data_IF_155195219747
#
_entry.id   IF_155195219747
#
_cell.length_a   1.000
_cell.length_b   1.000
_cell.length_c   1.000
_cell.angle_alpha   90.00
_cell.angle_beta   90.00
_cell.angle_gamma   90.00
#
_symmetry.space_group_name_H-M   'P 1'
#
loop_
_entity.id
_entity.type
_entity.pdbx_description
1 polymer ?
#
# COMPACT_ATOMS: atom_id res chain seq x y z
N UNK A 1 -5.40 20.95 -26.18
CA UNK A 1 -4.31 20.47 -25.75
C UNK A 1 -3.96 21.70 -24.64
N UNK A 2 -3.99 20.76 -23.19
CA UNK A 2 -3.55 21.44 -21.90
C UNK A 2 -1.84 21.53 -21.90
N UNK A 3 -1.20 22.14 -22.34
CA UNK A 3 0.19 22.11 -21.75
C UNK A 3 0.83 22.23 -20.53
N UNK A 4 0.91 21.63 -19.67
CA UNK A 4 2.14 21.51 -18.19
C UNK A 4 3.54 21.52 -18.54
N UNK A 5 3.53 22.87 -17.54
CA UNK A 5 5.12 23.05 -17.77
C UNK A 5 5.77 23.70 -18.60
N UNK A 6 7.20 24.22 -18.32
CA UNK A 6 7.63 24.84 -19.77
C UNK A 6 8.41 24.30 -20.81
N UNK A 7 7.93 24.19 -22.17
CA UNK A 7 8.52 24.09 -23.23
C UNK A 7 8.74 24.35 -23.94
N UNK A 8 9.70 24.07 -25.01
CA UNK A 8 10.43 24.83 -26.27
C UNK A 8 9.31 25.32 -27.61
N UNK A 9 9.48 26.70 -27.90
CA UNK A 9 8.67 26.46 -29.08
C UNK A 9 8.65 25.63 -29.89
N UNK A 10 9.48 24.77 -30.66
CA UNK A 10 9.76 23.44 -31.39
C UNK A 10 8.58 22.92 -30.33
N UNK A 11 8.37 22.14 -29.03
CA UNK A 11 7.99 21.19 -28.45
C UNK A 11 6.11 21.60 -28.41
N UNK A 12 6.16 22.99 -28.57
CA UNK A 12 4.60 23.82 -28.53
C UNK A 12 4.01 23.70 -29.68
N UNK A 13 5.07 24.00 -30.85
CA UNK A 13 4.38 23.73 -32.21
C UNK A 13 4.20 22.15 -32.36
N UNK A 14 4.83 21.49 -32.38
CA UNK A 14 4.74 19.45 -32.35
C UNK A 14 3.30 19.64 -31.61
N UNK A 15 2.99 19.64 -30.35
CA UNK A 15 1.67 19.47 -29.73
C UNK A 15 0.67 20.13 -30.24
N UNK A 16 1.05 21.23 -30.88
CA UNK A 16 0.01 21.98 -31.65
C UNK A 16 -0.66 21.10 -32.89
N UNK A 17 0.41 20.57 -33.61
CA UNK A 17 -0.12 19.84 -34.77
C UNK A 17 -0.71 18.82 -34.46
N UNK A 18 -0.12 18.36 -33.09
CA UNK A 18 -0.68 17.09 -32.96
C UNK A 18 -2.42 16.95 -32.50
N UNK A 19 -1.92 18.40 -31.59
CA UNK A 19 -3.72 18.40 -31.26
C UNK A 19 -4.54 18.95 -32.69
N UNK A 20 -4.27 19.06 -34.07
CA UNK A 20 -4.93 19.68 -34.94
C UNK A 20 -5.05 18.78 -35.80
N UNK A 21 -4.27 17.12 -35.49
CA UNK A 21 -4.66 15.91 -36.35
C UNK A 21 -6.03 15.44 -35.69
N UNK A 22 -7.14 15.20 -36.94
CA UNK A 22 -8.52 14.64 -36.39
C UNK A 22 -8.43 13.57 -35.09
N UNK A 23 -7.60 12.59 -35.79
CA UNK A 23 -7.41 11.29 -35.33
C UNK A 23 -6.85 11.18 -33.75
N UNK A 24 -6.72 11.87 -33.27
CA UNK A 24 -5.46 12.13 -32.12
C UNK A 24 -6.10 13.26 -31.17
N UNK A 25 -7.18 14.32 -31.85
CA UNK A 25 -7.42 15.19 -30.74
C UNK A 25 -8.90 14.46 -29.79
N UNK A 26 -8.96 15.05 -28.23
CA UNK A 26 -9.70 14.48 -27.32
C UNK A 26 -11.54 13.80 -27.68
N UNK A 27 -11.79 15.32 -28.48
CA UNK A 27 -13.18 14.73 -29.60
C UNK A 27 -13.46 14.01 -30.30
N UNK A 28 -12.28 13.46 -31.50
CA UNK A 28 -12.36 12.37 -32.20
C UNK A 28 -11.98 11.34 -31.42
N UNK A 29 -11.43 11.32 -30.53
CA UNK A 29 -11.07 9.74 -29.75
C UNK A 29 -12.26 9.66 -28.59
N UNK A 30 -12.69 10.49 -28.22
CA UNK A 30 -14.10 10.05 -27.58
C UNK A 30 -15.18 10.08 -28.69
N UNK A 31 -15.41 10.51 -29.42
CA UNK A 31 -16.59 10.16 -30.47
C UNK A 31 -16.08 8.46 -30.64
N UNK A 32 -14.36 8.12 -31.34
CA UNK A 32 -14.74 6.31 -31.80
C UNK A 32 -14.95 5.56 -30.18
N UNK A 33 -14.48 6.30 -28.81
CA UNK A 33 -14.32 5.93 -27.77
C UNK A 33 -16.32 5.23 -27.43
N UNK A 34 -17.03 6.46 -27.43
CA UNK A 34 -18.50 5.75 -27.55
C UNK A 34 -18.91 5.59 -28.74
N UNK A 35 -18.26 5.34 -29.95
CA UNK A 35 -19.00 4.37 -31.19
C UNK A 35 -18.13 2.75 -30.94
N UNK A 36 -17.50 2.90 -29.98
CA UNK A 36 -17.30 1.32 -29.45
C UNK A 36 -16.00 0.77 -29.44
N UNK A 37 -14.90 1.36 -30.41
CA UNK A 37 -13.92 1.14 -30.84
C UNK A 37 -12.87 0.43 -29.01
N UNK A 38 -12.83 -0.52 -29.13
CA UNK A 38 -12.12 -1.04 -28.02
C UNK A 38 -10.29 -1.54 -28.10
N UNK A 39 -10.37 -1.36 -29.47
CA UNK A 39 -8.73 -1.72 -29.74
C UNK A 39 -7.59 -1.10 -28.77
N UNK A 40 -6.82 -2.10 -27.83
CA UNK A 40 -5.69 -1.90 -27.44
C UNK A 40 -4.26 -0.84 -27.45
N UNK A 41 -4.66 -0.37 -28.97
CA UNK A 41 -3.87 0.76 -29.23
C UNK A 41 -4.40 1.77 -29.66
N UNK A 42 -5.45 1.89 -29.50
CA UNK A 42 -6.55 3.64 -29.47
C UNK A 42 -7.09 3.68 -28.29
N UNK A 43 -6.90 2.37 -27.23
CA UNK A 43 -7.17 2.66 -25.53
C UNK A 43 -5.95 2.97 -25.02
N UNK A 44 -5.20 3.15 -25.25
CA UNK A 44 -3.96 3.64 -24.43
C UNK A 44 -3.62 4.80 -25.17
N UNK A 45 -3.61 4.87 -26.55
CA UNK A 45 -3.60 6.48 -26.98
C UNK A 45 -4.53 7.54 -26.47
N UNK A 46 -5.90 6.82 -26.39
CA UNK A 46 -7.11 7.91 -25.65
C UNK A 46 -6.76 8.21 -24.23
N UNK A 47 -6.13 6.93 -23.34
CA UNK A 47 -5.95 6.87 -22.04
C UNK A 47 -4.61 8.13 -22.09
N UNK A 48 -3.98 8.27 -22.65
CA UNK A 48 -2.89 9.54 -22.40
C UNK A 48 -3.37 10.62 -22.79
N UNK A 49 -4.27 10.95 -23.84
CA UNK A 49 -4.48 11.98 -23.98
C UNK A 49 -5.29 12.67 -22.93
N UNK A 50 -6.36 11.30 -22.32
CA UNK A 50 -7.27 11.92 -21.19
C UNK A 50 -6.31 12.40 -20.07
N UNK A 51 -5.47 11.63 -19.79
CA UNK A 51 -4.19 12.03 -18.99
C UNK A 51 -3.43 13.82 -19.37
N UNK A 52 -3.13 13.68 -20.21
CA UNK A 52 -3.07 14.98 -20.60
C UNK A 52 -3.98 16.30 -20.55
N UNK A 53 -4.84 15.89 -21.09
CA UNK A 53 -6.07 16.74 -20.71
C UNK A 53 -6.96 16.71 -19.07
N UNK A 54 -6.24 16.04 -18.45
CA UNK A 54 -6.88 16.37 -16.89
C UNK A 54 -8.07 15.65 -16.82
N UNK A 55 -8.53 14.38 -17.11
CA UNK A 55 -9.71 13.80 -17.25
C UNK A 55 -9.57 12.94 -16.31
N UNK A 56 -9.37 12.69 -14.91
CA UNK A 56 -9.30 11.79 -14.09
C UNK A 56 -10.31 10.90 -14.43
N UNK A 57 -11.67 10.80 -14.15
CA UNK A 57 -12.89 10.08 -13.98
C UNK A 57 -12.53 9.35 -15.47
N UNK A 58 -12.71 9.97 -17.00
CA UNK A 58 -13.10 9.53 -17.91
C UNK A 58 -11.28 8.21 -18.11
N UNK A 59 -9.95 8.99 -17.73
CA UNK A 59 -9.25 8.02 -17.64
C UNK A 59 -9.07 6.80 -16.83
N UNK A 60 -9.63 6.99 -15.56
CA UNK A 60 -9.71 5.78 -14.74
C UNK A 60 -10.85 4.51 -15.67
N UNK A 61 -11.67 4.98 -16.51
CA UNK A 61 -13.14 4.33 -17.10
C UNK A 61 -12.16 3.35 -17.99
N UNK A 62 -11.65 4.31 -19.02
CA UNK A 62 -10.70 3.63 -19.81
C UNK A 62 -9.38 3.06 -19.19
N UNK A 63 -8.82 3.10 -18.37
CA UNK A 63 -7.89 1.91 -17.42
C UNK A 63 -8.90 1.02 -17.39
N UNK A 64 -9.80 0.64 -16.86
CA UNK A 64 -10.68 -0.17 -16.85
C UNK A 64 -10.87 -1.29 -17.90
N UNK A 65 -11.16 -0.48 -18.99
CA UNK A 65 -10.92 -1.14 -19.88
C UNK A 65 -10.01 -2.03 -20.69
N UNK A 66 -8.90 -1.44 -20.46
CA UNK A 66 -7.87 -1.59 -20.74
C UNK A 66 -7.32 -2.85 -19.92
N UNK A 67 -7.39 -3.16 -18.36
CA UNK A 67 -7.58 -3.97 -17.61
C UNK A 67 -8.84 -4.87 -16.77
N UNK A 68 -10.07 -4.58 -18.32
CA UNK A 68 -10.58 -5.69 -18.31
C UNK A 68 -10.64 -6.97 -17.41
N UNK A 69 -12.21 -8.07 -17.11
CA UNK A 69 -11.88 -9.13 -16.62
C UNK A 69 -11.27 -9.73 -17.15
N UNK A 70 -11.48 -9.63 -18.49
CA UNK A 70 -10.73 -10.70 -19.84
C UNK A 70 -9.26 -10.34 -19.91
N UNK A 71 -8.87 -9.16 -19.56
CA UNK A 71 -7.41 -9.30 -19.72
C UNK A 71 -6.60 -10.37 -19.43
N UNK A 72 -5.45 -10.57 -19.53
CA UNK A 72 -4.49 -11.36 -19.29
C UNK A 72 -3.01 -11.01 -18.69
N UNK A 73 -3.17 -11.37 -17.24
CA UNK A 73 -2.53 -10.19 -16.86
C UNK A 73 -1.28 -10.69 -17.01
N UNK A 74 -0.58 -11.82 -17.27
CA UNK A 74 0.89 -11.79 -17.95
C UNK A 74 1.54 -10.92 -19.26
N UNK A 75 0.10 -10.39 -19.78
CA UNK A 75 0.62 -9.27 -20.60
C UNK A 75 1.35 -8.08 -20.15
N UNK A 76 1.20 -8.33 -18.97
CA UNK A 76 1.80 -6.90 -18.33
C UNK A 76 3.69 -7.11 -18.31
N UNK A 77 3.96 -8.10 -18.68
CA UNK A 77 5.01 -8.41 -19.22
C UNK A 77 5.87 -8.43 -20.20
N UNK A 78 5.22 -7.53 -21.16
CA UNK A 78 5.38 -6.92 -22.34
C UNK A 78 5.53 -5.34 -22.33
N UNK A 79 6.12 -4.81 -22.98
CA UNK A 79 6.59 -2.92 -22.84
C UNK A 79 5.05 -2.67 -22.57
N UNK A 80 4.34 -2.68 -23.65
CA UNK A 80 3.01 -2.13 -24.05
C UNK A 80 2.48 -2.11 -22.43
N UNK A 81 2.41 -3.06 -22.00
CA UNK A 81 1.21 -3.08 -21.23
C UNK A 81 1.40 -2.76 -19.58
N UNK A 82 2.86 -2.93 -19.43
CA UNK A 82 3.94 -2.79 -18.20
C UNK A 82 4.00 -1.11 -18.36
N UNK A 83 4.21 -0.15 -19.29
CA UNK A 83 4.49 1.08 -19.81
C UNK A 83 3.09 1.93 -18.52
N UNK A 84 1.92 1.11 -19.31
CA UNK A 84 0.59 1.61 -19.10
C UNK A 84 0.24 1.37 -17.38
N UNK A 85 0.61 0.10 -17.04
CA UNK A 85 0.96 -0.17 -15.46
C UNK A 85 1.48 1.17 -14.85
N UNK A 86 2.81 0.72 -15.20
CA UNK A 86 3.90 2.11 -14.18
C UNK A 86 3.40 3.11 -14.04
N UNK A 87 2.82 3.67 -15.06
CA UNK A 87 2.01 5.05 -15.05
C UNK A 87 0.68 5.04 -14.68
N UNK A 88 0.02 4.01 -14.50
CA UNK A 88 -1.42 4.54 -13.58
C UNK A 88 -2.20 3.56 -13.11
N UNK A 89 -1.40 2.51 -12.93
CA UNK A 89 -1.76 1.93 -11.47
C UNK A 89 -1.28 2.26 -10.36
N UNK A 90 -2.65 2.50 -9.26
CA UNK A 90 -1.92 3.38 -7.76
C UNK A 90 -2.52 2.38 -6.71
N UNK A 91 -3.15 0.95 -7.08
CA UNK A 91 -3.22 0.10 -5.79
C UNK A 91 -2.54 -0.86 -6.67
N UNK A 92 -1.60 -1.35 -5.10
CA UNK A 92 -0.50 -2.75 -4.87
C UNK A 92 -1.62 -3.87 -4.93
N UNK A 93 -3.30 -3.46 -4.38
CA UNK A 93 -3.84 -4.69 -4.29
C UNK A 93 -4.81 -4.82 -5.29
N UNK A 94 -4.72 -3.98 -6.19
CA UNK A 94 -5.53 -4.58 -7.58
C UNK A 94 -5.10 -5.60 -8.14
N UNK A 95 -5.91 -6.26 -8.99
CA UNK A 95 -4.93 -7.55 -9.83
C UNK A 95 -3.77 -7.92 -10.68
N UNK A 96 -3.82 -6.48 -11.28
CA UNK A 96 -2.60 -6.08 -11.79
C UNK A 96 -1.42 -6.14 -10.98
N UNK A 97 -1.34 -5.39 -9.75
CA UNK A 97 -0.77 -4.71 -8.44
C UNK A 97 0.12 -6.12 -7.77
N UNK A 98 -1.06 -6.78 -7.25
CA UNK A 98 -1.29 -7.70 -6.71
C UNK A 98 -0.49 -8.88 -7.61
N UNK A 99 -0.62 -9.09 -8.49
CA UNK A 99 0.14 -9.95 -9.49
C UNK A 99 1.80 -9.30 -9.99
N UNK A 100 2.06 -7.98 -9.86
CA UNK A 100 3.36 -7.73 -10.24
C UNK A 100 4.11 -8.28 -8.76
N UNK A 101 3.39 -7.57 -7.47
CA UNK A 101 4.11 -7.97 -6.54
C UNK A 101 4.68 -9.39 -6.02
N UNK A 102 3.66 -9.94 -6.45
CA UNK A 102 3.53 -11.61 -6.24
C UNK A 102 4.83 -12.07 -7.08
N UNK A 103 4.75 -11.82 -8.27
CA UNK A 103 5.88 -12.39 -9.34
C UNK A 103 6.91 -11.18 -9.85
N UNK A 104 7.63 -10.03 -8.94
CA UNK A 104 8.39 -9.79 -8.73
C UNK A 104 9.80 -9.90 -9.37
N UNK A 105 9.98 -10.98 -9.11
CA UNK A 105 11.46 -11.66 -9.53
C UNK A 105 11.43 -11.79 -10.99
N UNK A 106 10.15 -12.25 -11.61
CA UNK A 106 10.27 -12.25 -13.05
C UNK A 106 10.06 -10.95 -13.77
N UNK A 107 9.50 -9.95 -13.18
CA UNK A 107 9.65 -8.73 -13.63
C UNK A 107 10.90 -7.75 -13.58
N UNK A 108 11.60 -8.28 -12.44
CA UNK A 108 13.08 -8.26 -12.53
C UNK A 108 14.06 -7.87 -12.97
N UNK A 109 13.92 -9.61 -13.87
CA UNK A 109 14.29 -9.80 -14.69
C UNK A 109 14.28 -9.75 -16.94
N UNK A 110 12.79 -8.58 -16.63
CA UNK A 110 12.26 -8.03 -17.77
C UNK A 110 12.75 -6.78 -17.91
N UNK A 111 12.43 -5.96 -16.52
CA UNK A 111 12.47 -4.25 -16.76
C UNK A 111 13.45 -3.86 -15.28
N UNK A 112 13.45 -4.63 -14.95
CA UNK A 112 15.35 -4.15 -13.94
C UNK A 112 14.12 -4.03 -12.29
N UNK A 113 15.44 -4.54 -11.64
CA UNK A 113 14.62 -4.49 -9.98
C UNK A 113 14.29 -2.82 -9.53
N UNK A 114 15.08 -2.07 -9.69
CA UNK A 114 14.48 -0.36 -9.25
C UNK A 114 13.65 -0.11 -10.00
N UNK A 115 13.48 -0.34 -11.23
CA UNK A 115 12.12 0.40 -11.93
C UNK A 115 11.30 -0.80 -10.78
N UNK A 116 10.90 -1.79 -11.22
CA UNK A 116 10.13 -2.78 -10.18
C UNK A 116 9.65 -2.32 -8.94
N UNK A 117 10.52 -2.33 -8.11
CA UNK A 117 10.65 -1.97 -6.38
C UNK A 117 10.29 0.01 -6.76
N UNK A 118 10.19 0.21 -7.36
CA UNK A 118 9.83 2.18 -7.45
C UNK A 118 8.63 2.03 -7.49
N UNK A 119 8.11 1.48 -8.35
CA UNK A 119 6.46 1.01 -8.59
C UNK A 119 6.03 0.62 -7.43
N UNK A 120 6.03 -0.15 -6.71
CA UNK A 120 5.41 -1.34 -5.86
C UNK A 120 5.83 -0.26 -4.81
N UNK A 121 7.21 0.53 -4.17
CA UNK A 121 7.33 1.54 -3.23
C UNK A 121 6.21 2.53 -3.56
N UNK A 122 5.86 3.48 -5.04
CA UNK A 122 4.77 4.20 -5.16
C UNK A 122 3.36 3.87 -4.73
N UNK A 123 2.88 2.74 -5.02
CA UNK A 123 1.84 2.10 -4.94
C UNK A 123 1.02 2.07 -3.58
N UNK A 124 2.70 1.61 -2.82
CA UNK A 124 2.13 1.40 -1.36
C UNK A 124 2.31 2.59 -0.55
N UNK A 125 3.23 3.50 -0.73
CA UNK A 125 3.72 4.84 0.09
C UNK A 125 2.25 6.26 -0.35
N UNK A 126 1.67 5.71 -1.79
CA UNK A 126 0.57 6.35 -1.92
C UNK A 126 -0.82 6.00 -0.99
N UNK A 127 -1.25 4.87 -1.07
CA UNK A 127 -1.84 4.26 -0.28
C UNK A 127 -1.93 4.59 1.41
N UNK A 128 -0.82 4.20 1.60
CA UNK A 128 -0.64 4.31 3.55
C UNK A 128 -0.71 5.78 3.37
N UNK A 129 0.26 6.62 3.19
CA UNK A 129 -0.36 8.45 3.30
C UNK A 129 -1.70 8.55 3.18
N UNK A 130 -2.26 8.12 2.40
CA UNK A 130 -4.02 8.17 2.36
C UNK A 130 -4.56 7.51 3.49
N UNK A 131 -4.32 6.72 4.23
CA UNK A 131 -4.42 5.87 5.62
C UNK A 131 -3.72 6.64 6.55
N UNK A 132 -2.93 7.14 7.12
CA UNK A 132 -2.56 7.91 8.07
C UNK A 132 -2.75 9.12 8.45
N UNK A 133 -3.01 9.79 6.82
CA UNK A 133 -3.62 11.33 7.31
C UNK A 133 -4.63 11.41 6.67
N UNK A 134 -5.75 10.43 6.54
CA UNK A 134 -6.87 10.62 6.24
C UNK A 134 -7.72 10.68 7.29
N UNK A 135 -9.18 11.31 7.13
CA UNK A 135 -9.73 11.69 8.24
C UNK A 135 -10.62 10.65 8.35
N UNK A 136 -11.23 10.05 7.08
CA UNK A 136 -12.25 8.20 7.69
C UNK A 136 -11.63 7.34 8.44
N UNK A 137 -12.11 6.72 9.13
CA UNK A 137 -11.64 5.40 9.37
C UNK A 137 -11.37 4.54 8.42
N UNK A 138 -10.29 3.88 8.08
CA UNK A 138 -9.65 3.16 7.03
C UNK A 138 -10.26 1.35 6.69
N UNK A 139 -10.46 1.30 8.58
CA UNK A 139 -10.98 -0.33 8.98
C UNK A 139 -11.56 -0.88 8.30
N UNK A 140 -13.16 0.21 7.88
CA UNK A 140 -13.94 -0.45 6.70
C UNK A 140 -13.66 -0.43 5.77
N UNK A 141 -12.57 0.11 4.82
CA UNK A 141 -12.01 -0.28 3.32
C UNK A 141 -11.58 -2.39 3.23
N UNK A 142 -11.99 -2.28 2.30
CA UNK A 142 -11.83 -3.90 1.63
C UNK A 142 -10.03 -3.68 1.39
N UNK A 143 -10.33 -2.59 0.74
CA UNK A 143 -8.39 -2.45 0.20
C UNK A 143 -7.45 -1.98 1.35
N UNK A 144 -7.96 -1.49 2.33
CA UNK A 144 -6.67 -0.82 3.31
C UNK A 144 -6.40 -2.58 4.16
N UNK A 145 -7.36 -3.70 4.10
CA UNK A 145 -7.76 -5.23 4.82
C UNK A 145 -6.84 -5.73 4.20
N UNK A 146 -6.79 -5.75 2.81
CA UNK A 146 -5.82 -6.48 1.89
C UNK A 146 -4.74 -6.16 1.56
N UNK A 147 -4.48 -4.43 1.94
CA UNK A 147 -2.94 -4.15 2.28
C UNK A 147 -2.18 -4.41 3.70
N UNK A 148 -3.00 -4.34 4.33
CA UNK A 148 -2.20 -5.01 5.89
C UNK A 148 -2.19 -6.89 5.66
N UNK A 149 -3.05 -7.37 5.18
CA UNK A 149 -2.51 -8.66 4.73
C UNK A 149 -1.84 -8.85 4.24
N UNK A 150 -1.59 -8.27 2.92
CA UNK A 150 -0.38 -8.72 2.11
C UNK A 150 0.98 -8.27 2.47
N UNK A 151 0.62 -6.77 3.36
CA UNK A 151 2.08 -6.86 4.14
C UNK A 151 2.67 -7.58 5.43
N UNK A 152 1.30 -8.12 5.90
CA UNK A 152 1.67 -9.36 7.22
C UNK A 152 2.41 -10.54 6.45
N UNK A 153 1.86 -10.83 5.19
CA UNK A 153 1.80 -12.47 4.19
C UNK A 153 3.12 -12.18 3.59
N UNK A 154 4.57 -11.26 3.37
CA UNK A 154 5.26 -11.32 2.20
C UNK A 154 6.48 -11.08 3.13
N UNK A 155 7.44 -11.46 2.28
CA UNK A 155 9.21 -10.85 2.53
C UNK A 155 9.78 -9.27 1.68
N UNK A 156 9.32 -8.89 1.47
CA UNK A 156 9.49 -7.58 0.69
C UNK A 156 10.03 -6.90 1.74
N UNK A 157 10.98 -6.23 1.70
CA UNK A 157 11.56 -5.49 2.36
C UNK A 157 11.84 -4.48 3.27
N UNK A 158 10.59 -3.61 2.68
CA UNK A 158 10.35 -2.16 3.54
C UNK A 158 8.66 -2.74 4.16
N UNK A 159 7.81 -4.03 4.01
CA UNK A 159 7.11 -4.44 4.04
C UNK A 159 6.45 -4.30 5.95
N UNK A 160 7.68 -4.62 6.41
CA UNK A 160 7.44 -3.78 7.98
C UNK A 160 7.71 -2.75 8.39
N UNK A 161 8.26 -1.98 7.63
CA UNK A 161 8.52 -0.63 8.05
C UNK A 161 6.95 0.53 7.27
N UNK A 162 6.53 -0.60 6.24
CA UNK A 162 5.19 0.14 6.12
C UNK A 162 4.04 -0.06 7.15
N UNK A 163 4.21 -1.34 7.86
CA UNK A 163 3.09 -1.79 8.98
C UNK A 163 3.32 -0.92 9.96
N UNK A 164 4.70 -0.60 10.61
CA UNK A 164 5.08 0.38 11.57
C UNK A 164 4.23 1.88 10.95
N UNK A 165 4.37 2.51 9.73
CA UNK A 165 4.19 3.53 9.31
C UNK A 165 2.65 4.05 9.14
N UNK A 166 1.93 2.70 9.28
CA UNK A 166 0.12 2.45 9.76
C UNK A 166 0.08 2.91 11.11
N UNK A 167 0.54 2.38 12.19
CA UNK A 167 0.36 2.41 13.58
C UNK A 167 -0.24 3.53 14.30
N UNK A 168 -0.31 5.01 13.85
CA UNK A 168 -0.58 5.94 14.17
C UNK A 168 -1.53 6.63 13.38
N UNK A 169 -2.19 5.84 12.47
CA UNK A 169 -3.87 5.61 11.80
C UNK A 169 -4.47 4.20 12.89
N UNK A 170 -4.20 3.36 12.98
CA UNK A 170 -4.56 2.11 13.88
C UNK A 170 -4.62 2.79 15.27
N UNK A 171 -3.64 3.08 16.11
CA UNK A 171 -3.68 4.00 17.04
C UNK A 171 -5.22 5.11 17.09
N UNK A 172 -5.15 6.01 16.04
CA UNK A 172 -6.41 7.25 15.92
C UNK A 172 -7.69 6.72 15.57
N UNK A 173 -7.82 5.50 15.03
CA UNK A 173 -9.06 4.84 14.68
C UNK A 173 -9.09 3.59 15.51
N UNK A 174 -8.53 3.36 16.49
CA UNK A 174 -8.54 2.12 17.92
C UNK A 174 -8.38 1.19 17.13
N UNK A 175 -7.83 0.45 16.07
CA UNK A 175 -7.89 -0.90 15.19
C UNK A 175 -6.13 -1.25 15.96
N UNK A 176 -6.90 -1.88 16.99
CA UNK A 176 -5.75 -2.38 18.06
C UNK A 176 -5.19 -4.00 17.41
N UNK A 177 -6.07 -4.64 16.56
CA UNK A 177 -5.73 -5.91 16.48
C UNK A 177 -4.48 -5.69 15.51
N UNK A 178 -4.69 -4.87 14.11
CA UNK A 178 -4.20 -4.45 12.71
C UNK A 178 -2.48 -3.87 14.00
N UNK A 179 -2.75 -2.87 14.85
CA UNK A 179 -1.78 -2.89 15.57
C UNK A 179 -0.85 -3.42 16.28
N UNK A 180 -1.10 -4.71 17.09
CA UNK A 180 -0.52 -5.41 17.74
C UNK A 180 -0.43 -6.50 16.38
N UNK A 181 -0.44 -6.76 15.75
CA UNK A 181 -0.38 -7.97 14.37
C UNK A 181 0.89 -7.10 13.79
N UNK A 182 1.28 -5.80 13.49
CA UNK A 182 2.11 -4.76 12.70
C UNK A 182 3.14 -4.84 14.04
N UNK A 183 2.79 -4.54 15.47
CA UNK A 183 4.25 -4.94 16.45
C UNK A 183 4.73 -6.33 16.34
N UNK A 184 4.07 -7.06 16.99
CA UNK A 184 4.47 -8.88 16.71
C UNK A 184 5.09 -8.62 15.25
N UNK A 185 4.51 -8.57 14.19
CA UNK A 185 5.66 -8.40 12.88
C UNK A 185 7.07 -7.86 13.01
N UNK A 186 6.96 -6.72 13.51
CA UNK A 186 8.70 -5.77 14.00
C UNK A 186 9.24 -6.58 14.78
N UNK A 187 8.87 -6.90 15.48
CA UNK A 187 9.16 -7.51 16.76
C UNK A 187 10.14 -9.26 15.79
N UNK A 188 9.48 -9.74 15.37
CA UNK A 188 9.53 -11.23 14.93
C UNK A 188 10.84 -10.40 14.03
N UNK A 189 10.79 -9.23 13.28
CA UNK A 189 11.53 -9.01 12.02
C UNK A 189 13.12 -8.05 12.54
N UNK A 190 12.72 -8.07 13.71
CA UNK A 190 13.99 -7.53 14.79
C UNK A 190 14.01 -5.83 14.76
N UNK A 191 12.85 -5.67 14.44
CA UNK A 191 13.11 -3.86 14.41
C UNK A 191 12.08 -3.77 15.80
N UNK A 192 12.88 -2.93 16.77
CA UNK A 192 14.08 -2.31 16.58
C UNK A 192 15.23 -3.31 17.08
N UNK A 193 16.55 -3.36 16.67
CA UNK A 193 17.64 -4.35 17.37
C UNK A 193 18.16 -3.94 18.63
N UNK A 194 18.27 -5.02 18.95
CA UNK A 194 19.76 -5.36 20.63
C UNK A 194 18.46 -4.90 21.62
N UNK A 195 19.23 -3.65 22.76
CA UNK A 195 18.37 -3.71 23.64
C UNK A 195 16.92 -2.66 23.35
N UNK A 196 16.76 -2.35 22.43
CA UNK A 196 15.78 -1.15 22.25
C UNK A 196 14.80 -1.91 22.17
N UNK A 197 14.98 -3.37 20.93
CA UNK A 197 13.77 -4.61 21.14
C UNK A 197 13.09 -4.55 22.66
N UNK A 198 14.00 -4.50 23.46
CA UNK A 198 13.37 -4.81 24.90
C UNK A 198 11.99 -3.54 25.41
N UNK A 199 12.53 -2.50 25.32
CA UNK A 199 12.52 -1.04 25.21
C UNK A 199 10.87 -1.52 24.79
N UNK A 200 11.43 -1.68 23.31
CA UNK A 200 9.70 -1.55 22.78
C UNK A 200 8.95 -2.60 22.88
N UNK A 201 9.32 -3.59 23.29
CA UNK A 201 7.81 -4.63 23.60
C UNK A 201 7.77 -4.43 25.04
N UNK A 202 8.28 -3.83 25.97
CA UNK A 202 7.51 -3.68 27.08
C UNK A 202 6.67 -2.09 26.63
N UNK A 203 7.39 -1.17 26.10
CA UNK A 203 6.19 0.07 25.92
C UNK A 203 5.27 -0.12 24.96
N UNK A 204 5.03 -1.36 24.19
CA UNK A 204 4.24 -1.47 23.18
C UNK A 204 3.10 -2.52 24.29
N UNK A 205 3.59 -3.22 25.36
CA UNK A 205 2.87 -4.36 26.08
C UNK A 205 2.37 -3.33 26.68
N UNK A 206 2.32 -2.08 27.55
CA UNK A 206 1.82 -1.06 28.26
C UNK A 206 0.49 -0.52 27.09
N UNK A 207 1.30 -0.03 26.24
CA UNK A 207 0.42 0.67 25.61
C UNK A 207 -1.01 -0.33 25.15
N UNK A 208 -0.36 -1.61 25.02
CA UNK A 208 -2.14 -1.92 24.65
C UNK A 208 -2.55 -1.99 25.83
N UNK A 209 -2.10 -2.40 26.96
CA UNK A 209 -2.77 -2.80 28.50
C UNK A 209 -3.46 -1.92 28.51
N UNK A 210 -2.95 -0.54 28.49
CA UNK A 210 -3.90 0.75 28.81
C UNK A 210 -5.04 0.87 28.19
N UNK A 211 -4.84 0.82 26.77
CA UNK A 211 -5.72 1.43 25.66
C UNK A 211 -6.84 0.84 24.82
N UNK A 212 -6.57 -0.99 25.03
CA UNK A 212 -7.41 -1.35 24.29
C UNK A 212 -8.11 -2.24 25.39
N UNK A 213 -9.47 -2.82 25.23
CA UNK A 213 -10.29 -3.50 25.49
C UNK A 213 -10.82 -4.91 24.95
N UNK A 214 -10.06 -4.78 24.10
CA UNK A 214 -9.88 -6.52 23.34
C UNK A 214 -9.05 -7.71 24.01
N UNK A 215 -9.77 -8.92 24.68
CA UNK A 215 -9.31 -9.74 25.23
C UNK A 215 -8.07 -10.15 24.38
N UNK A 216 -8.07 -10.47 22.96
CA UNK A 216 -7.20 -11.13 22.05
C UNK A 216 -6.10 -9.95 21.91
N UNK A 217 -6.09 -9.15 21.45
CA UNK A 217 -5.03 -7.74 21.70
C UNK A 217 -4.28 -7.74 23.10
N UNK A 218 -5.04 -8.04 23.84
CA UNK A 218 -3.42 -8.33 25.36
C UNK A 218 -3.16 -9.73 25.39
N UNK A 219 -3.56 -10.68 24.55
CA UNK A 219 -2.55 -11.98 24.17
C UNK A 219 -1.45 -11.89 23.64
N UNK A 220 -1.23 -10.24 23.05
CA UNK A 220 -0.24 -9.93 22.19
C UNK A 220 1.11 -9.36 23.27
N UNK A 221 0.09 -8.30 24.13
CA UNK A 221 0.75 -8.00 25.05
C UNK A 221 1.76 -8.83 26.05
N UNK A 222 0.88 -9.66 26.39
CA UNK A 222 1.05 -11.03 27.46
C UNK A 222 2.63 -11.26 26.88
N UNK A 223 2.28 -12.06 25.39
CA UNK A 223 3.01 -12.61 24.45
C UNK A 223 4.63 -11.98 24.77
N UNK A 224 5.01 -10.48 24.50
CA UNK A 224 5.51 -9.51 24.44
C UNK A 224 6.33 -9.21 25.56
N UNK A 225 5.95 -9.07 26.86
CA UNK A 225 5.93 -9.33 28.24
C UNK A 225 7.16 -9.96 28.64
N UNK A 226 5.90 -11.25 28.39
CA UNK A 226 6.96 -12.78 28.53
C UNK A 226 8.44 -12.98 27.81
N UNK A 227 8.62 -12.31 26.98
CA UNK A 227 9.65 -12.18 25.78
C UNK A 227 10.88 -11.31 26.42
N UNK A 228 10.49 -9.84 27.02
CA UNK A 228 11.11 -8.97 27.48
C UNK A 228 11.16 -9.53 28.93
N UNK A 229 10.93 -10.48 29.94
CA UNK A 229 11.13 -10.95 31.07
C UNK A 229 12.18 -11.96 30.73
N UNK A 230 12.23 -12.85 29.87
CA UNK A 230 13.02 -13.59 29.67
C UNK A 230 14.27 -13.11 29.07
N UNK A 231 14.84 -12.10 28.81
CA UNK A 231 15.82 -11.32 27.89
C UNK A 231 16.32 -10.50 29.27
N UNK A 232 15.73 -10.08 30.36
CA UNK A 232 15.95 -9.06 31.25
C UNK A 232 17.20 -9.50 32.25
N UNK A 233 17.84 -8.33 32.98
CA UNK A 233 18.30 -8.82 34.20
C UNK A 233 17.49 -8.57 35.48
N UNK A 234 17.98 -9.51 36.29
CA UNK A 234 17.30 -9.85 37.51
C UNK A 234 16.70 -8.43 38.23
N UNK A 235 17.16 -6.97 37.55
CA UNK A 235 16.61 -5.95 38.84
C UNK A 235 15.47 -5.25 37.70
N UNK A 236 15.30 -5.89 36.63
CA UNK A 236 14.13 -5.31 36.03
C UNK A 236 12.99 -6.87 36.63
N UNK A 237 13.52 -7.52 36.79
CA UNK A 237 12.42 -8.90 36.33
C UNK A 237 11.44 -8.70 37.17
N UNK A 238 11.32 -8.27 38.49
CA UNK A 238 10.30 -7.73 39.37
C UNK A 238 8.95 -7.16 38.53
N UNK A 239 9.74 -6.37 38.27
CA UNK A 239 9.02 -4.84 37.79
C UNK A 239 8.07 -5.25 36.57
N UNK A 240 8.58 -6.27 35.72
CA UNK A 240 8.24 -6.83 34.55
C UNK A 240 7.13 -7.51 34.96
N UNK A 241 7.35 -8.31 36.05
CA UNK A 241 6.39 -10.02 36.38
C UNK A 241 5.24 -8.50 36.68
N UNK A 242 5.21 -7.77 37.65
CA UNK A 242 3.76 -6.90 38.36
C UNK A 242 3.83 -6.03 36.96
N UNK A 243 3.95 -5.97 36.01
CA UNK A 243 3.52 -5.56 34.94
C UNK A 243 2.40 -6.42 33.93
N UNK A 244 3.31 -7.60 33.99
CA UNK A 244 2.78 -8.89 33.45
C UNK A 244 1.63 -9.42 33.85
N UNK A 245 1.16 -9.48 35.70
CA UNK A 245 0.10 -9.65 36.07
C UNK A 245 -1.27 -8.67 36.12
N UNK A 246 -0.88 -7.09 35.85
CA UNK A 246 -1.67 -5.95 35.30
C UNK A 246 -2.75 -6.48 34.38
N UNK A 247 -1.82 -7.09 32.68
CA UNK A 247 -2.22 -7.33 31.80
C UNK A 247 -3.41 -8.74 31.95
N UNK A 248 -2.95 -9.77 32.69
CA UNK A 248 -3.40 -11.10 33.10
C UNK A 248 -4.95 -10.47 34.03
N UNK A 249 -5.06 -9.07 34.83
CA UNK A 249 -5.88 -9.42 35.92
C UNK A 249 -7.08 -7.99 34.48
N UNK A 250 -6.38 -7.25 33.74
CA UNK A 250 -7.28 -7.06 32.57
C UNK A 250 -8.50 -7.80 31.65
N UNK A 251 -7.06 -9.02 31.36
CA UNK A 251 -7.51 -10.24 30.65
C UNK A 251 -8.85 -10.74 31.69
N UNK A 252 -8.44 -10.69 32.38
CA UNK A 252 -9.74 -11.75 33.37
C UNK A 252 -10.95 -10.80 33.55
N UNK A 253 -10.73 -9.60 33.52
CA UNK A 253 -12.04 -8.45 33.40
C UNK A 253 -12.44 -8.77 32.05
N UNK A 254 -11.88 -9.03 30.85
CA UNK A 254 -12.15 -8.97 29.64
C UNK A 254 -12.66 -11.00 29.38
N UNK A 255 -12.69 -11.64 29.68
CA UNK A 255 -13.37 -12.81 29.48
C UNK A 255 -14.59 -12.91 29.44
N UNK A 256 -14.86 -13.45 28.47
CA UNK A 256 -16.65 -13.82 27.93
C UNK A 256 -17.15 -14.64 28.70
#
# INVERSE_FOLDING_TARGET
HRMEGKCTAGEMMARLRQGLDVKNNLTAQKLMYDNGNRSSEFLINYLETLHIAGLRTQRDSVLQNIFSPSFHVDSLKTPKYWNVFLRYNESPVSREGSYVFKHREEFYKLFGQQIVNGKIDQMFNGKLRTYTYGQTPPIESKEYRDILECLQNTDYPKSTEWLIYLMPAQYKFKDWMAMVKAIDHAIDFNIPKGKDKQTYMIMMSRQICWYSDNYETLTYALKWIDRAIKSSDNSQKQKLQDEREQIIEKMNELKP
#
